data_IF_857724756609
#
_entry.id   IF_857724756609
#
_cell.length_a   1.000
_cell.length_b   1.000
_cell.length_c   1.000
_cell.angle_alpha   90.00
_cell.angle_beta   90.00
_cell.angle_gamma   90.00
#
_symmetry.space_group_name_H-M   'P 1'
#
loop_
_entity.id
_entity.type
_entity.pdbx_description
1 polymer ?
#
# COMPACT_ATOMS: atom_id res chain seq x y z
N UNK A 1 2.04 -1.99 -9.33
CA UNK A 1 0.92 -2.20 -9.25
C UNK A 1 0.24 -1.14 -9.74
N UNK A 2 -1.50 -0.81 -9.90
CA UNK A 2 -1.90 0.41 -10.49
C UNK A 2 -3.38 -0.25 -9.83
N UNK A 3 -3.47 1.34 -9.14
CA UNK A 3 -4.98 1.78 -8.70
C UNK A 3 -5.96 2.33 -9.32
N UNK A 4 -7.23 2.31 -9.18
CA UNK A 4 -8.21 3.43 -9.53
C UNK A 4 -9.27 3.32 -8.76
N UNK A 5 -10.59 4.21 -8.98
CA UNK A 5 -11.28 5.19 -8.46
C UNK A 5 -10.92 5.97 -7.42
N UNK A 6 -11.75 5.67 -5.94
CA UNK A 6 -11.29 6.56 -4.99
C UNK A 6 -10.02 6.23 -4.77
N UNK A 7 -8.98 6.85 -4.91
CA UNK A 7 -7.88 6.75 -4.58
C UNK A 7 -7.25 8.02 -3.95
N UNK A 8 -6.82 7.00 -2.58
CA UNK A 8 -6.40 7.41 -1.66
C UNK A 8 -4.73 6.79 -1.31
N UNK A 9 -3.78 7.67 -0.58
CA UNK A 9 -2.82 7.06 -0.25
C UNK A 9 -2.04 7.84 0.69
N UNK A 10 -0.72 7.47 1.57
CA UNK A 10 0.07 8.26 2.30
C UNK A 10 1.45 7.36 2.11
N UNK A 11 2.68 8.45 1.88
CA UNK A 11 3.26 8.07 1.70
C UNK A 11 4.45 8.63 2.05
N UNK A 12 4.50 9.65 3.30
CA UNK A 12 5.43 10.34 4.19
C UNK A 12 5.98 9.71 4.64
N UNK A 13 5.65 8.49 5.64
CA UNK A 13 6.63 7.57 5.91
C UNK A 13 7.83 7.14 5.21
N UNK A 14 7.97 7.58 3.85
CA UNK A 14 9.51 6.91 3.38
C UNK A 14 9.94 8.21 2.62
N UNK A 15 11.02 8.12 2.50
CA UNK A 15 12.04 9.46 1.60
C UNK A 15 13.07 8.67 0.90
N UNK A 16 13.11 9.04 -0.16
CA UNK A 16 13.90 8.28 -1.46
C UNK A 16 15.51 9.07 -1.20
N UNK A 17 15.31 10.07 -0.51
CA UNK A 17 16.38 10.95 -0.44
C UNK A 17 17.52 10.34 0.60
N UNK A 18 16.76 9.27 1.62
CA UNK A 18 17.60 8.46 3.10
C UNK A 18 17.82 7.13 2.52
N UNK A 19 17.93 6.77 1.34
CA UNK A 19 17.76 5.37 1.13
C UNK A 19 17.03 4.58 1.54
N UNK A 20 15.51 4.94 1.72
CA UNK A 20 14.46 4.57 2.29
C UNK A 20 13.33 3.55 1.04
N UNK A 21 13.77 3.54 -0.06
CA UNK A 21 13.11 3.36 -1.30
C UNK A 21 12.24 1.58 -1.39
N UNK A 22 12.65 0.89 -0.51
CA UNK A 22 12.57 -0.56 -0.58
C UNK A 22 11.26 -1.06 0.36
N UNK A 23 10.07 -1.59 0.49
CA UNK A 23 9.57 -2.20 1.09
C UNK A 23 10.03 -3.54 1.40
N UNK A 24 9.98 -3.97 2.97
CA UNK A 24 10.70 -5.39 3.39
C UNK A 24 9.65 -6.21 3.73
N UNK A 25 8.40 -6.04 3.44
CA UNK A 25 7.25 -6.93 3.33
C UNK A 25 6.08 -5.86 3.25
N UNK A 26 4.88 -7.01 2.75
CA UNK A 26 3.65 -5.73 2.40
C UNK A 26 2.21 -6.56 2.43
N UNK A 27 0.80 -6.08 3.17
CA UNK A 27 -0.27 -6.59 3.26
C UNK A 27 -1.04 -6.25 2.12
N UNK A 28 -1.97 -6.94 1.27
CA UNK A 28 -3.23 -6.53 1.00
C UNK A 28 -3.95 -6.96 1.76
N UNK A 29 -5.30 -5.98 1.69
CA UNK A 29 -6.80 -6.11 2.58
C UNK A 29 -7.60 -6.21 1.44
N UNK A 30 -8.57 -6.58 1.47
CA UNK A 30 -9.92 -6.59 0.74
C UNK A 30 -10.96 -6.43 1.71
N UNK A 31 -11.82 -5.06 2.18
CA UNK A 31 -12.53 -4.63 2.94
C UNK A 31 -13.63 -3.36 2.32
N UNK A 32 -14.65 -3.80 2.95
CA UNK A 32 -15.97 -2.63 2.56
C UNK A 32 -15.62 -2.39 1.11
N UNK A 33 -15.13 -2.67 0.25
CA UNK A 33 -15.16 -2.51 -1.40
C UNK A 33 -13.71 -1.67 -1.36
N UNK A 34 -13.42 -1.86 -1.15
CA UNK A 34 -11.81 -0.88 -1.00
C UNK A 34 -10.78 -2.30 -1.05
N UNK A 35 -9.48 -1.95 -2.04
CA UNK A 35 -8.29 -2.32 -1.69
C UNK A 35 -7.46 -1.42 -0.61
N UNK A 36 -6.86 -2.40 0.40
CA UNK A 36 -5.70 -1.74 1.39
C UNK A 36 -4.60 -2.26 0.32
N UNK A 37 -3.17 -1.50 0.12
CA UNK A 37 -2.29 -2.17 0.13
C UNK A 37 -0.58 -1.41 0.99
N UNK A 38 -0.58 -1.93 1.95
CA UNK A 38 0.08 -1.34 3.09
C UNK A 38 1.45 -2.30 2.96
N UNK A 39 2.24 -1.19 3.78
CA UNK A 39 4.25 -1.31 3.53
C UNK A 39 4.60 -1.80 5.03
N UNK A 40 3.63 -2.72 5.07
CA UNK A 40 3.91 -3.53 6.40
C UNK A 40 3.17 -4.85 6.64
N UNK A 41 3.48 -6.16 7.29
CA UNK A 41 3.22 -7.66 7.14
C UNK A 41 2.17 -8.07 8.43
N UNK A 42 1.37 -7.86 8.02
CA UNK A 42 0.25 -8.62 9.20
C UNK A 42 -0.53 -7.61 9.59
N UNK A 43 -0.75 -6.41 8.76
CA UNK A 43 -1.71 -5.46 8.79
C UNK A 43 -3.62 -5.60 9.06
N UNK A 44 -4.06 -5.14 9.82
CA UNK A 44 -5.51 -4.76 9.46
C UNK A 44 -5.76 -3.46 9.69
N UNK A 45 -7.26 -3.54 8.90
CA UNK A 45 -7.54 -1.91 8.10
C UNK A 45 -7.68 -1.27 9.24
N UNK A 46 -8.16 -1.61 10.77
CA UNK A 46 -7.96 -0.36 11.64
C UNK A 46 -6.48 -0.28 12.41
N UNK A 47 -5.71 -0.90 11.71
CA UNK A 47 -3.98 -0.45 12.15
C UNK A 47 -3.89 0.66 11.41
N UNK A 48 -4.14 0.56 9.85
CA UNK A 48 -3.49 1.87 8.89
C UNK A 48 -3.92 2.99 9.32
N UNK A 49 -2.60 3.63 9.32
CA UNK A 49 -2.47 5.08 10.02
C UNK A 49 -1.48 5.84 9.69
N UNK A 50 -1.24 7.00 10.15
CA UNK A 50 -0.27 8.16 9.32
C UNK A 50 1.33 7.78 9.32
N UNK A 51 1.57 6.59 10.31
CA UNK A 51 2.78 6.25 10.10
C UNK A 51 3.61 5.33 9.30
N UNK A 52 2.56 4.77 8.46
CA UNK A 52 3.12 4.02 7.17
C UNK A 52 3.00 4.45 5.79
N UNK A 53 3.29 3.35 5.17
CA UNK A 53 3.16 4.20 3.49
C UNK A 53 2.15 3.17 2.94
N UNK A 54 0.89 3.52 2.42
CA UNK A 54 -0.22 2.93 2.27
C UNK A 54 -0.80 3.68 1.17
N UNK A 55 -1.53 2.82 0.15
CA UNK A 55 -2.93 3.01 -0.62
C UNK A 55 -4.17 2.41 -0.27
N UNK A 56 -4.80 3.15 -1.09
CA UNK A 56 -6.15 2.60 -0.74
C UNK A 56 -7.20 3.09 -1.82
N UNK A 57 -7.77 1.73 -2.51
CA UNK A 57 -8.55 2.34 -4.10
C UNK A 57 -9.90 1.48 -3.72
N UNK A 58 -10.65 1.85 -5.08
CA UNK A 58 -11.75 0.76 -5.20
C UNK A 58 -11.58 -0.91 -6.14
N UNK A 59 -10.59 -0.09 -6.72
CA UNK A 59 -9.49 -1.63 -7.59
C UNK A 59 -8.22 -1.85 -7.75
N UNK A 60 -7.86 -2.60 -7.60
CA UNK A 60 -6.49 -2.95 -8.42
C UNK A 60 -5.90 -4.21 -9.34
N UNK A 61 -5.01 -3.37 -10.32
CA UNK A 61 -4.05 -4.22 -10.88
C UNK A 61 -2.89 -4.97 -11.00
N UNK A 62 -2.13 -5.97 -11.07
CA UNK A 62 -0.77 -6.41 -10.71
C UNK A 62 -0.67 -6.91 -12.03
N UNK A 63 0.86 -6.50 -12.15
CA UNK A 63 2.08 -7.72 -13.63
C UNK A 63 2.93 -7.63 -12.71
N UNK A 64 3.08 -9.33 -12.82
CA UNK A 64 4.37 -10.18 -12.69
C UNK A 64 4.97 -9.78 -13.23
N UNK A 65 6.31 -9.60 -13.52
CA UNK A 65 7.50 -9.67 -14.06
C UNK A 65 8.09 -10.53 -13.87
N UNK A 66 8.87 -11.38 -14.13
CA UNK A 66 9.14 -12.44 -14.16
C UNK A 66 10.73 -12.02 -14.01
N UNK A 67 12.04 -12.52 -13.23
CA UNK A 67 13.29 -12.50 -13.69
C UNK A 67 13.83 -12.97 -15.13
#
# INVERSE_FOLDING_TARGET
MWFWGDVEYDISSRDPDECDPYWYGSTVIIWDDFVYFVDEEDMTVDQISDGYCWFKARHMKYRIIPD
#
